data_IF_441917775500
#
_entry.id   IF_441917775500
#
_cell.length_a   1.000
_cell.length_b   1.000
_cell.length_c   1.000
_cell.angle_alpha   90.00
_cell.angle_beta   90.00
_cell.angle_gamma   90.00
#
_symmetry.space_group_name_H-M   'P 1'
#
loop_
_entity.id
_entity.type
_entity.pdbx_description
1 polymer ?
#
# COMPACT_ATOMS: atom_id res chain seq x y z
N UNK A 1 19.38 -12.23 -8.83
CA UNK A 1 20.41 -11.27 -9.50
C UNK A 1 21.36 -11.04 -8.55
N UNK A 2 22.18 -10.39 -8.62
CA UNK A 2 23.82 -10.75 -7.87
C UNK A 2 24.53 -9.33 -7.11
N UNK A 3 23.22 -8.35 -6.67
CA UNK A 3 23.04 -7.52 -6.19
C UNK A 3 23.90 -5.89 -6.65
N UNK A 4 24.16 -6.29 -7.59
CA UNK A 4 25.27 -4.86 -8.37
C UNK A 4 24.41 -3.83 -8.76
N UNK A 5 23.06 -3.40 -9.03
CA UNK A 5 22.37 -2.84 -9.38
C UNK A 5 22.09 -1.75 -8.08
N UNK A 6 22.07 -2.19 -6.95
CA UNK A 6 21.51 -1.41 -5.65
C UNK A 6 22.36 -1.47 -4.71
N UNK A 7 23.42 -2.37 -4.96
CA UNK A 7 24.62 -1.15 -4.33
C UNK A 7 25.87 -0.06 -4.67
N UNK A 8 25.96 0.74 -3.35
CA UNK A 8 26.53 2.01 -3.35
C UNK A 8 24.89 3.11 -3.62
N UNK A 9 23.78 2.98 -3.57
CA UNK A 9 22.67 3.14 -3.98
C UNK A 9 21.44 3.41 -2.90
N UNK A 10 21.47 1.79 -2.78
CA UNK A 10 20.39 1.10 -1.29
C UNK A 10 21.30 0.37 -0.56
N UNK A 11 22.12 -0.38 -1.26
CA UNK A 11 22.66 -1.06 0.01
C UNK A 11 24.38 -0.47 0.07
N UNK A 12 25.28 -0.92 0.95
CA UNK A 12 26.44 -0.49 1.33
C UNK A 12 27.43 -1.56 0.55
N UNK A 13 27.18 -2.60 0.79
CA UNK A 13 28.27 -3.72 0.32
C UNK A 13 27.10 -4.77 -0.85
N UNK A 14 28.21 -5.58 -1.93
CA UNK A 14 27.33 -6.00 -3.11
C UNK A 14 26.80 -7.35 -1.94
N UNK A 15 26.96 -7.93 -0.92
CA UNK A 15 26.79 -8.89 -0.56
C UNK A 15 25.30 -8.37 0.14
N UNK A 16 25.10 -7.28 1.06
CA UNK A 16 23.60 -6.65 0.99
C UNK A 16 22.61 -6.82 -0.14
N UNK A 17 23.32 -6.24 -1.64
CA UNK A 17 22.49 -6.16 -2.42
C UNK A 17 21.76 -7.10 -3.11
N UNK A 18 23.41 -8.87 -3.27
CA UNK A 18 22.39 -9.63 -2.82
C UNK A 18 21.33 -10.56 -2.24
N UNK A 19 21.43 -9.80 -0.99
CA UNK A 19 20.79 -10.43 -0.11
C UNK A 19 19.32 -9.71 -0.35
N UNK A 20 19.17 -8.60 -0.57
CA UNK A 20 18.20 -7.67 -0.89
C UNK A 20 17.08 -8.53 -2.48
N UNK A 21 17.91 -8.64 -3.47
CA UNK A 21 17.58 -9.38 -4.78
C UNK A 21 17.10 -10.80 -4.69
N UNK A 22 17.63 -11.75 -3.56
CA UNK A 22 17.12 -12.84 -3.07
C UNK A 22 16.03 -12.86 -1.98
N UNK A 23 15.39 -11.82 -1.16
CA UNK A 23 14.24 -11.69 -0.83
C UNK A 23 13.12 -11.07 -1.18
N UNK A 24 12.96 -10.53 -2.56
CA UNK A 24 11.98 -10.07 -3.30
C UNK A 24 11.43 -11.13 -4.07
N UNK A 25 9.73 -11.73 -3.55
CA UNK A 25 9.21 -12.23 -4.27
C UNK A 25 9.32 -11.86 -5.88
N UNK A 26 9.10 -13.14 -6.61
CA UNK A 26 9.26 -12.86 -7.86
C UNK A 26 8.03 -14.13 -8.35
N UNK A 27 7.62 -13.79 -9.72
CA UNK A 27 6.47 -14.42 -10.44
C UNK A 27 6.99 -15.91 -11.25
N UNK A 28 6.23 -16.77 -11.10
CA UNK A 28 7.03 -17.60 -11.76
C UNK A 28 7.54 -17.19 -13.14
N UNK A 29 8.71 -17.67 -13.56
CA UNK A 29 9.38 -17.57 -14.41
C UNK A 29 8.44 -18.69 -15.71
N UNK A 30 8.93 -17.67 -17.22
CA UNK A 30 7.64 -18.44 -18.38
C UNK A 30 6.30 -19.13 -18.02
N UNK A 31 5.59 -18.66 -16.81
CA UNK A 31 4.21 -18.75 -16.54
C UNK A 31 3.32 -18.16 -17.29
N UNK A 32 3.48 -16.46 -17.17
CA UNK A 32 3.02 -15.81 -17.89
C UNK A 32 3.70 -15.04 -19.38
N UNK A 33 2.90 -14.59 -20.39
CA UNK A 33 3.45 -14.33 -21.49
C UNK A 33 3.14 -12.37 -21.89
N UNK A 34 2.26 -12.04 -20.71
CA UNK A 34 2.11 -10.84 -20.28
C UNK A 34 1.48 -10.29 -19.22
N UNK A 35 0.99 -8.95 -19.09
CA UNK A 35 0.38 -8.14 -17.68
C UNK A 35 -0.60 -7.81 -18.57
N UNK A 36 -1.64 -7.36 -18.13
CA UNK A 36 -2.53 -6.70 -18.53
C UNK A 36 -3.22 -5.81 -17.49
N UNK A 37 -3.56 -4.13 -17.80
CA UNK A 37 -3.37 -3.45 -16.76
C UNK A 37 -5.21 -2.74 -17.36
N UNK A 38 -5.82 -2.54 -16.96
CA UNK A 38 -7.31 -1.48 -17.19
C UNK A 38 -7.63 -1.12 -15.99
N UNK A 39 -8.17 0.12 -16.21
CA UNK A 39 -9.21 0.55 -14.84
C UNK A 39 -10.12 0.12 -15.07
N UNK A 40 -10.39 -0.28 -13.52
CA UNK A 40 -11.67 -1.28 -12.96
C UNK A 40 -13.02 -0.96 -13.47
N UNK A 41 -12.92 0.68 -13.56
CA UNK A 41 -14.16 1.35 -14.10
C UNK A 41 -14.90 0.96 -15.49
N UNK A 42 -13.74 0.30 -16.40
CA UNK A 42 -13.57 0.36 -17.62
C UNK A 42 -14.37 -1.08 -17.96
N UNK A 43 -14.05 -2.09 -17.00
CA UNK A 43 -14.51 -3.36 -17.18
C UNK A 43 -14.44 -4.19 -18.44
N UNK A 44 -13.12 -4.01 -18.57
CA UNK A 44 -12.50 -4.58 -19.94
C UNK A 44 -11.88 -5.95 -19.76
N UNK A 45 -11.66 -6.35 -18.71
CA UNK A 45 -11.08 -7.50 -18.26
C UNK A 45 -11.41 -8.01 -16.76
N UNK A 46 -11.44 -9.18 -16.91
CA UNK A 46 -11.60 -9.92 -15.50
C UNK A 46 -10.10 -10.12 -14.73
N UNK A 47 -10.50 -9.06 -13.36
CA UNK A 47 -8.51 -9.17 -13.00
C UNK A 47 -8.52 -10.30 -11.98
N UNK A 48 -7.14 -10.08 -11.50
CA UNK A 48 -6.69 -11.56 -10.39
C UNK A 48 -6.56 -10.43 -9.60
N UNK A 49 -6.31 -9.20 -9.64
CA UNK A 49 -5.84 -8.70 -8.54
C UNK A 49 -6.26 -6.75 -9.01
N UNK A 50 -6.83 -6.38 -7.74
CA UNK A 50 -7.06 -4.51 -7.70
C UNK A 50 -5.45 -4.03 -7.52
N UNK A 51 -4.75 -3.37 -8.21
CA UNK A 51 -4.28 -2.17 -7.36
C UNK A 51 -4.57 -1.15 -7.02
N UNK A 52 -4.46 0.18 -5.70
CA UNK A 52 -5.05 1.28 -5.89
C UNK A 52 -3.97 2.14 -5.01
N UNK A 53 -3.99 3.07 -4.91
CA UNK A 53 -3.20 3.88 -4.60
C UNK A 53 -4.23 5.30 -4.26
N UNK A 54 -3.58 5.82 -3.01
CA UNK A 54 -4.25 7.26 -2.47
C UNK A 54 -3.28 6.82 -0.66
N UNK A 55 -3.58 8.19 -0.47
CA UNK A 55 -3.14 8.79 1.06
C UNK A 55 -3.27 7.88 2.07
N UNK A 56 -2.37 7.99 3.65
CA UNK A 56 -2.27 7.21 4.63
C UNK A 56 -3.70 7.28 5.05
N UNK A 57 -4.59 8.78 5.16
CA UNK A 57 -5.75 8.05 5.76
C UNK A 57 -6.87 7.51 4.75
N UNK A 58 -6.70 7.31 3.15
CA UNK A 58 -7.18 6.40 2.19
C UNK A 58 -7.28 5.22 2.78
N UNK A 59 -5.65 4.60 2.67
CA UNK A 59 -5.47 3.55 3.15
C UNK A 59 -5.85 2.67 4.24
N UNK A 60 -6.22 3.74 5.51
CA UNK A 60 -6.55 3.32 6.68
C UNK A 60 -7.86 2.78 6.77
N UNK A 61 -8.48 3.68 6.25
CA UNK A 61 -9.93 3.22 5.80
C UNK A 61 -10.35 2.04 5.08
N UNK A 62 -9.34 2.10 4.39
CA UNK A 62 -9.74 0.53 2.69
C UNK A 62 -9.13 -0.63 3.86
N UNK A 63 -8.20 -0.27 4.53
CA UNK A 63 -7.49 -1.57 5.51
C UNK A 63 -8.93 -1.79 6.51
N UNK A 64 -9.27 -0.83 7.15
CA UNK A 64 -10.48 -1.09 8.12
C UNK A 64 -11.81 -1.46 7.40
N UNK A 65 -12.00 -1.79 6.28
CA UNK A 65 -13.17 -2.27 5.10
C UNK A 65 -13.05 -3.73 5.08
N UNK A 66 -11.21 -3.88 4.81
CA UNK A 66 -10.52 -5.02 4.43
C UNK A 66 -10.99 -5.98 5.90
N UNK A 67 -11.24 -5.19 6.54
CA UNK A 67 -11.17 -5.94 8.71
C UNK A 67 -12.63 -6.04 9.17
N UNK A 68 -13.49 -5.67 8.53
CA UNK A 68 -15.00 -5.20 8.43
C UNK A 68 -15.81 -6.86 9.18
N UNK A 69 -15.33 -7.98 8.08
CA UNK A 69 -15.61 -8.95 8.47
C UNK A 69 -14.57 -9.90 8.71
N UNK A 70 -15.06 -11.14 9.10
CA UNK A 70 -13.53 -11.88 9.37
C UNK A 70 -12.17 -10.65 9.48
N UNK A 71 -12.38 -10.30 10.93
CA UNK A 71 -11.08 -9.09 11.10
C UNK A 71 -9.59 -10.64 11.31
N UNK A 72 -8.93 -9.65 10.91
CA UNK A 72 -7.47 -9.97 10.41
C UNK A 72 -6.56 -9.14 10.82
N UNK A 73 -5.42 -9.30 11.18
CA UNK A 73 -4.19 -8.13 11.85
C UNK A 73 -3.63 -8.73 10.07
N UNK A 74 -2.80 -7.22 9.53
CA UNK A 74 -2.72 -7.64 8.15
C UNK A 74 -1.22 -7.46 8.54
N UNK A 75 -0.49 -8.00 7.79
CA UNK A 75 1.38 -7.80 7.66
C UNK A 75 1.63 -7.10 6.26
N UNK A 76 2.52 -6.57 6.67
CA UNK A 76 2.80 -5.99 5.56
C UNK A 76 4.62 -6.30 5.03
N UNK A 77 5.44 -5.82 3.34
CA UNK A 77 6.62 -6.15 3.84
C UNK A 77 7.24 -4.86 3.31
N UNK A 78 8.73 -4.40 3.64
CA UNK A 78 9.09 -2.92 3.29
C UNK A 78 11.04 -3.63 2.42
N UNK A 79 10.64 -3.63 1.57
CA UNK A 79 12.22 -4.04 0.95
C UNK A 79 13.07 -2.76 0.39
N UNK A 80 12.73 -1.49 0.54
CA UNK A 80 13.01 -0.52 -0.18
C UNK A 80 12.56 0.11 -1.69
N UNK A 81 13.64 -0.47 -2.31
CA UNK A 81 13.11 -0.28 -3.43
C UNK A 81 12.67 -1.83 -3.76
N UNK A 82 11.74 -1.62 -4.93
CA UNK A 82 10.87 -2.87 -5.23
C UNK A 82 9.58 -2.90 -4.53
N UNK A 83 9.01 -1.92 -4.81
CA UNK A 83 7.12 -1.94 -4.08
C UNK A 83 6.73 -3.04 -4.81
N UNK A 84 6.36 -2.92 -6.03
CA UNK A 84 6.02 -3.51 -6.90
C UNK A 84 6.24 -5.01 -6.40
N UNK A 85 7.60 -6.08 -6.09
CA UNK A 85 7.31 -7.13 -5.15
C UNK A 85 6.67 -7.11 -3.97
N UNK A 86 6.52 -6.11 -3.12
CA UNK A 86 6.02 -6.17 -1.84
C UNK A 86 4.40 -6.07 -1.73
N UNK A 87 3.99 -5.62 -3.14
CA UNK A 87 2.69 -5.44 -3.19
C UNK A 87 2.12 -6.42 -3.83
N UNK A 88 2.10 -6.19 -5.37
CA UNK A 88 2.01 -7.17 -6.45
C UNK A 88 2.23 -8.28 -5.90
N UNK A 89 3.40 -9.29 -6.30
CA UNK A 89 4.08 -10.26 -6.43
C UNK A 89 3.85 -10.90 -4.50
N UNK A 90 3.67 -10.39 -3.98
CA UNK A 90 3.47 -10.77 -2.20
C UNK A 90 2.10 -10.96 -2.38
N UNK A 91 0.87 -10.39 -3.44
CA UNK A 91 -0.19 -10.44 -3.09
C UNK A 91 -0.94 -11.67 -4.08
N UNK A 92 -0.29 -11.93 -4.87
CA UNK A 92 -0.18 -12.99 -5.71
C UNK A 92 0.04 -14.22 -5.88
N UNK A 93 1.21 -14.44 -4.32
CA UNK A 93 1.88 -15.50 -3.54
C UNK A 93 0.94 -15.75 -2.32
N UNK A 94 0.61 -14.63 -1.64
CA UNK A 94 0.23 -15.31 -0.16
C UNK A 94 -1.89 -15.35 -0.76
N UNK A 95 -2.23 -14.72 -1.65
CA UNK A 95 -3.72 -14.39 -1.31
C UNK A 95 -4.21 -13.19 -0.60
N UNK A 96 -3.53 -12.75 -0.34
CA UNK A 96 -3.88 -11.60 0.87
C UNK A 96 -3.49 -10.05 0.31
N UNK A 97 -4.47 -8.66 1.11
CA UNK A 97 -4.13 -7.47 0.32
C UNK A 97 -2.40 -7.18 1.02
N UNK A 98 -1.63 -6.74 0.27
CA UNK A 98 -0.50 -6.37 0.19
C UNK A 98 -0.31 -4.52 0.08
N UNK A 99 0.13 -3.75 1.04
CA UNK A 99 0.66 -2.62 0.99
C UNK A 99 1.78 -2.37 1.06
N UNK A 100 2.26 -1.43 0.86
CA UNK A 100 3.48 -0.61 0.88
C UNK A 100 3.60 0.46 0.56
N UNK A 101 4.84 1.16 1.29
CA UNK A 101 5.45 2.42 0.65
C UNK A 101 6.27 2.78 -0.67
N UNK A 102 5.20 3.06 -1.54
CA UNK A 102 5.69 3.02 -3.43
C UNK A 102 7.62 3.11 -3.17
N UNK A 103 8.23 2.95 -4.30
CA UNK A 103 9.37 3.13 -4.31
C UNK A 103 9.83 3.99 -5.17
N UNK A 104 10.96 4.57 -5.66
CA UNK A 104 11.68 5.42 -6.45
C UNK A 104 11.11 5.49 -7.95
N UNK A 105 11.06 4.40 -8.61
CA UNK A 105 10.84 4.05 -9.71
C UNK A 105 9.35 4.27 -10.05
N UNK A 106 8.65 3.74 -8.98
CA UNK A 106 6.92 4.06 -9.15
C UNK A 106 6.86 5.69 -9.23
N UNK A 107 7.62 6.63 -8.24
CA UNK A 107 7.07 7.93 -8.48
C UNK A 107 7.84 8.45 -10.22
N UNK A 108 8.89 7.98 -10.20
CA UNK A 108 9.57 8.83 -11.12
C UNK A 108 8.49 7.92 -13.10
N UNK A 109 8.20 6.57 -13.07
CA UNK A 109 7.45 6.25 -13.97
C UNK A 109 6.29 6.28 -14.02
N UNK A 110 5.60 6.22 -12.58
CA UNK A 110 4.25 5.67 -12.22
C UNK A 110 3.43 6.94 -11.62
N UNK A 111 4.23 8.22 -11.48
CA UNK A 111 3.67 9.17 -11.30
C UNK A 111 2.79 9.50 -10.11
N UNK A 112 3.31 8.35 -8.81
CA UNK A 112 2.95 7.84 -8.26
C UNK A 112 3.28 9.33 -6.83
N UNK A 113 2.23 10.12 -5.96
CA UNK A 113 3.02 11.13 -5.29
C UNK A 113 3.60 10.91 -3.64
N UNK A 114 4.09 12.01 -3.53
CA UNK A 114 4.82 11.82 -2.22
C UNK A 114 3.83 11.32 -0.96
N UNK A 115 2.57 11.63 -1.03
CA UNK A 115 2.08 11.58 -0.24
C UNK A 115 1.23 9.87 -0.12
N UNK A 116 1.20 9.47 -1.38
CA UNK A 116 0.62 8.23 -1.69
C UNK A 116 1.24 7.20 -1.18
N UNK A 117 0.47 5.96 -0.71
CA UNK A 117 0.78 4.30 -0.74
C UNK A 117 0.30 3.88 -2.21
N UNK A 118 0.05 2.39 -1.83
CA UNK A 118 -0.02 1.79 -2.66
C UNK A 118 -0.24 0.26 -1.91
N UNK A 119 -1.98 -0.17 -2.75
CA UNK A 119 -2.07 -1.74 -2.04
C UNK A 119 -2.47 -2.70 -2.95
N UNK A 120 -2.03 -3.74 -2.90
CA UNK A 120 -2.87 -5.01 -3.88
C UNK A 120 -3.66 -5.88 -3.28
N UNK A 121 -4.64 -5.95 -3.77
CA UNK A 121 -6.14 -6.77 -3.32
C UNK A 121 -6.37 -7.59 -4.19
N UNK A 122 -6.38 -9.09 -4.04
CA UNK A 122 -7.29 -10.20 -4.35
C UNK A 122 -8.49 -9.68 -4.98
N UNK A 123 -9.15 -10.03 -6.13
CA UNK A 123 -10.00 -9.29 -6.90
C UNK A 123 -11.48 -10.27 -6.19
N UNK A 124 -11.12 -11.49 -5.54
CA UNK A 124 -12.09 -11.88 -5.11
C UNK A 124 -12.55 -11.54 -3.50
N UNK A 125 -11.59 -10.43 -2.82
CA UNK A 125 -11.95 -9.78 -2.25
C UNK A 125 -12.24 -8.00 -2.56
N UNK A 126 -12.19 -7.66 -3.43
CA UNK A 126 -12.64 -6.38 -3.84
C UNK A 126 -14.00 -5.95 -3.30
N UNK A 127 -15.06 -6.55 -3.45
CA UNK A 127 -16.36 -6.73 -2.97
C UNK A 127 -16.65 -6.31 -1.37
N UNK A 128 -15.78 -6.75 -1.28
CA UNK A 128 -15.80 -7.17 0.67
C UNK A 128 -15.45 -5.58 1.03
N UNK A 129 -14.60 -5.17 0.24
CA UNK A 129 -13.71 -3.71 0.56
C UNK A 129 -15.13 -2.81 -0.03
N UNK A 130 -15.68 -3.15 -0.78
CA UNK A 130 -16.45 -2.09 -0.99
C UNK A 130 -17.36 -2.19 -0.11
N UNK A 131 -17.93 -3.51 0.35
CA UNK A 131 -19.22 -3.49 1.24
C UNK A 131 -19.06 -3.16 2.39
N UNK A 132 -17.54 -3.49 2.92
CA UNK A 132 -17.05 -2.91 4.25
C UNK A 132 -16.97 -1.66 4.45
N UNK A 133 -17.05 -0.55 3.01
CA UNK A 133 -16.72 0.77 2.82
C UNK A 133 -18.22 1.21 3.66
N UNK A 134 -19.06 0.78 2.92
CA UNK A 134 -20.16 1.12 3.18
C UNK A 134 -21.05 0.86 4.52
N UNK A 135 -20.71 -0.22 5.13
CA UNK A 135 -21.05 -0.26 6.65
C UNK A 135 -20.05 0.38 7.57
N UNK A 136 -19.36 0.48 7.69
CA UNK A 136 -18.38 1.88 8.27
C UNK A 136 -19.15 3.07 8.08
N UNK A 137 -19.52 3.29 7.04
CA UNK A 137 -20.20 4.56 6.72
C UNK A 137 -21.43 4.63 7.34
N UNK A 138 -22.51 3.73 6.99
CA UNK A 138 -23.39 3.30 7.55
C UNK A 138 -23.45 3.81 9.20
N UNK A 139 -22.31 3.54 9.69
CA UNK A 139 -22.45 3.64 11.33
C UNK A 139 -22.17 5.05 11.46
N UNK A 140 -21.75 5.73 11.17
CA UNK A 140 -22.18 7.51 11.12
C UNK A 140 -20.77 8.08 11.83
N UNK A 141 -20.14 6.96 12.30
CA UNK A 141 -18.65 7.67 13.26
C UNK A 141 -17.50 7.99 12.62
N UNK A 142 -17.78 7.47 11.24
CA UNK A 142 -17.08 7.40 10.05
C UNK A 142 -17.17 8.34 9.22
N UNK A 143 -15.52 9.00 8.94
CA UNK A 143 -15.96 10.16 7.61
C UNK A 143 -14.89 10.69 7.03
N UNK A 144 -14.87 10.86 5.71
CA UNK A 144 -13.40 10.98 4.94
C UNK A 144 -13.76 12.49 3.55
N UNK A 145 -13.28 13.28 3.94
CA UNK A 145 -12.10 13.50 4.93
C UNK A 145 -11.84 13.56 6.41
N UNK A 146 -11.07 12.68 6.87
CA UNK A 146 -11.07 12.74 8.78
C UNK A 146 -10.97 13.88 9.11
N UNK A 147 -11.85 13.78 10.07
CA UNK A 147 -11.93 15.01 11.12
C UNK A 147 -10.97 15.47 12.34
N UNK A 148 -10.22 16.94 12.14
CA UNK A 148 -9.27 16.94 13.36
C UNK A 148 -9.94 17.43 14.66
N UNK A 149 -10.12 16.36 15.33
CA UNK A 149 -10.91 16.56 16.85
C UNK A 149 -10.17 17.34 18.10
N UNK A 150 -8.38 17.38 17.42
CA UNK A 150 -7.57 17.61 18.52
C UNK A 150 -7.47 19.18 18.42
N UNK A 151 -8.26 20.07 17.97
CA UNK A 151 -7.94 21.37 17.66
C UNK A 151 -8.22 22.19 18.56
N UNK A 152 -9.15 22.03 19.97
CA UNK A 152 -9.15 23.03 20.96
C UNK A 152 -7.97 22.60 22.01
N UNK A 153 -7.10 21.45 21.87
CA UNK A 153 -6.13 21.07 22.89
C UNK A 153 -4.81 21.15 22.41
N UNK A 154 -4.71 21.38 21.20
CA UNK A 154 -3.50 21.60 20.72
C UNK A 154 -3.14 23.53 20.75
N UNK A 155 -4.17 23.92 20.74
CA UNK A 155 -3.95 25.50 20.97
C UNK A 155 -3.44 25.91 22.63
N UNK A 156 -3.87 25.27 22.90
CA UNK A 156 -3.71 25.10 24.87
C UNK A 156 -2.24 24.99 24.80
N UNK A 157 -1.82 23.74 24.74
CA UNK A 157 -0.56 23.18 24.53
C UNK A 157 0.77 24.58 23.81
N UNK A 158 0.03 24.93 22.22
CA UNK A 158 1.18 25.87 22.17
C UNK A 158 0.67 27.32 22.80
N UNK A 159 -0.19 27.82 23.24
CA UNK A 159 -0.53 28.84 24.05
C UNK A 159 0.28 28.67 25.21
N UNK A 160 0.36 27.46 26.18
CA UNK A 160 1.02 26.99 27.74
C UNK A 160 2.58 26.78 27.18
N UNK A 161 2.98 26.85 26.27
CA UNK A 161 4.56 27.07 25.66
C UNK A 161 5.09 28.22 25.44
N UNK A 162 4.40 29.26 24.75
CA UNK A 162 4.22 30.06 24.23
C UNK A 162 4.83 31.58 25.46
N UNK A 163 3.62 31.34 26.37
CA UNK A 163 3.49 31.75 27.43
C UNK A 163 4.33 31.83 28.57
N UNK A 164 5.16 30.71 28.35
CA UNK A 164 6.49 30.59 29.48
C UNK A 164 7.88 30.59 29.01
N UNK A 165 8.10 31.42 27.92
CA UNK A 165 9.40 32.29 28.01
C UNK A 165 9.06 33.89 27.96
#
# INVERSE_FOLDING_TARGET
>A
MDGTSVTGIWTKEQKDGAKYSQTLPHLPAGKYKALVISPLVAERIEPDMALIFGNSAQMCLLMNALQWENYERLQFFFSGEGSCADTFAECYHSGKPQLTVPCLGERLQGCVQEDELEIAIPASMVKKVADGLDQMRAGRVISYPIPFYGLPLCIEIKNKLEGRL
#
